data_IF_732492240192
#
_entry.id   IF_732492240192
#
_cell.length_a   1.000
_cell.length_b   1.000
_cell.length_c   1.000
_cell.angle_alpha   90.00
_cell.angle_beta   90.00
_cell.angle_gamma   90.00
#
_symmetry.space_group_name_H-M   'P 1'
#
loop_
_entity.id
_entity.type
_entity.pdbx_description
1 polymer ?
#
# COMPACT_ATOMS: atom_id res chain seq x y z
N UNK A 1 -5.72 -37.13 -22.65
CA UNK A 1 -6.98 -36.69 -23.28
C UNK A 1 -8.37 -36.30 -22.36
N UNK A 2 -8.21 -37.52 -21.21
CA UNK A 2 -9.26 -36.59 -20.40
C UNK A 2 -9.43 -36.04 -19.34
N UNK A 3 -7.85 -35.15 -19.22
CA UNK A 3 -7.82 -34.04 -18.40
C UNK A 3 -8.71 -33.07 -19.76
N UNK A 4 -8.18 -32.70 -20.75
CA UNK A 4 -8.94 -31.79 -22.08
C UNK A 4 -10.13 -32.22 -21.58
N UNK A 5 -11.01 -32.86 -21.79
CA UNK A 5 -12.65 -32.84 -21.95
C UNK A 5 -12.79 -32.70 -20.80
N UNK A 6 -12.49 -32.57 -19.29
CA UNK A 6 -12.79 -31.64 -18.42
C UNK A 6 -12.79 -30.16 -18.50
N UNK A 7 -11.64 -29.91 -18.75
CA UNK A 7 -11.43 -28.63 -19.10
C UNK A 7 -12.70 -28.31 -20.20
N UNK A 8 -12.61 -28.64 -21.22
CA UNK A 8 -13.50 -28.25 -21.81
C UNK A 8 -15.00 -28.48 -21.57
N UNK A 9 -15.51 -28.92 -20.64
CA UNK A 9 -16.81 -29.20 -19.84
C UNK A 9 -17.16 -27.98 -19.17
N UNK A 10 -15.83 -28.19 -18.18
CA UNK A 10 -16.16 -26.44 -17.33
C UNK A 10 -15.90 -24.95 -17.87
N UNK A 11 -15.10 -25.14 -19.03
CA UNK A 11 -15.28 -24.23 -20.23
C UNK A 11 -17.07 -23.84 -20.37
N UNK A 12 -17.68 -25.09 -21.17
CA UNK A 12 -19.11 -24.88 -21.67
C UNK A 12 -20.04 -24.34 -20.70
N UNK A 13 -19.76 -25.14 -19.26
CA UNK A 13 -20.39 -24.78 -18.02
C UNK A 13 -20.38 -23.49 -17.83
N UNK A 14 -19.59 -22.75 -17.59
CA UNK A 14 -19.43 -21.38 -17.98
C UNK A 14 -19.42 -20.21 -18.86
N UNK A 15 -19.81 -20.78 -19.93
CA UNK A 15 -20.36 -20.14 -21.30
C UNK A 15 -21.74 -20.29 -21.22
N UNK A 16 -22.24 -20.97 -20.75
CA UNK A 16 -23.86 -21.53 -20.60
C UNK A 16 -24.29 -20.89 -19.57
N UNK A 17 -23.89 -20.30 -18.68
CA UNK A 17 -24.75 -19.83 -17.68
C UNK A 17 -23.91 -18.44 -16.63
N UNK A 18 -22.75 -18.57 -16.80
CA UNK A 18 -22.04 -17.20 -16.44
C UNK A 18 -21.96 -16.03 -17.54
N UNK A 19 -21.61 -16.69 -18.38
CA UNK A 19 -21.57 -15.43 -19.02
C UNK A 19 -22.25 -14.78 -20.62
N UNK A 20 -22.76 -14.03 -20.44
CA UNK A 20 -24.06 -13.71 -21.32
C UNK A 20 -23.82 -12.78 -22.11
N UNK A 21 -23.99 -12.72 -23.79
CA UNK A 21 -24.12 -12.13 -24.70
C UNK A 21 -24.53 -10.71 -24.34
N UNK A 22 -24.05 -9.39 -24.86
CA UNK A 22 -24.19 -7.76 -24.24
C UNK A 22 -25.64 -7.83 -24.78
N UNK A 23 -26.47 -8.26 -26.18
CA UNK A 23 -27.01 -7.64 -26.84
C UNK A 23 -28.56 -7.97 -25.42
N UNK A 24 -28.44 -9.10 -24.94
CA UNK A 24 -28.97 -10.09 -24.16
C UNK A 24 -29.68 -9.11 -22.28
N UNK A 25 -28.03 -8.61 -22.18
CA UNK A 25 -27.79 -8.19 -20.88
C UNK A 25 -28.39 -6.63 -20.88
N UNK A 26 -28.56 -5.70 -22.55
CA UNK A 26 -28.93 -4.82 -22.25
C UNK A 26 -30.25 -4.65 -22.03
N UNK A 27 -31.33 -5.81 -22.63
CA UNK A 27 -32.94 -5.89 -22.19
C UNK A 27 -32.80 -6.35 -20.84
N UNK A 28 -32.37 -7.15 -20.19
CA UNK A 28 -32.13 -7.58 -18.77
C UNK A 28 -31.67 -7.53 -17.97
N UNK A 29 -30.68 -7.06 -17.82
CA UNK A 29 -29.77 -6.55 -16.63
C UNK A 29 -30.42 -5.50 -15.85
N UNK A 30 -30.00 -5.87 -14.19
CA UNK A 30 -30.24 -5.13 -13.61
C UNK A 30 -29.27 -3.90 -12.95
N UNK A 31 -28.17 -3.92 -13.69
CA UNK A 31 -27.11 -3.24 -13.41
C UNK A 31 -26.24 -2.75 -14.59
N UNK A 32 -26.86 -1.76 -15.28
CA UNK A 32 -26.64 -1.44 -16.44
C UNK A 32 -24.87 -0.57 -16.52
N UNK A 33 -24.95 0.38 -15.23
CA UNK A 33 -23.76 0.57 -15.16
C UNK A 33 -22.42 0.08 -15.58
N UNK A 34 -22.59 -1.31 -15.03
CA UNK A 34 -21.88 -2.59 -15.48
C UNK A 34 -21.27 -2.88 -17.01
N UNK A 35 -22.64 -2.80 -17.81
CA UNK A 35 -22.55 -2.94 -18.99
C UNK A 35 -21.63 -1.88 -19.32
N UNK A 36 -21.83 -0.59 -19.31
CA UNK A 36 -21.32 0.79 -20.07
C UNK A 36 -20.06 0.94 -19.56
N UNK A 37 -19.77 0.39 -18.57
CA UNK A 37 -17.90 -0.26 -18.20
C UNK A 37 -17.52 -1.02 -19.14
N UNK A 38 -18.07 -1.74 -19.24
CA UNK A 38 -17.70 -3.42 -19.79
C UNK A 38 -17.52 -2.95 -21.23
N UNK A 39 -18.42 -2.03 -21.71
CA UNK A 39 -18.22 -1.60 -23.57
C UNK A 39 -17.36 -0.74 -23.45
N UNK A 40 -17.31 0.15 -22.94
CA UNK A 40 -16.39 1.31 -23.11
C UNK A 40 -14.59 0.41 -22.91
N UNK A 41 -14.92 -0.35 -22.34
CA UNK A 41 -12.97 -0.93 -22.38
C UNK A 41 -13.46 -2.53 -22.80
N UNK A 42 -14.26 -2.80 -23.44
CA UNK A 42 -13.76 -3.66 -24.48
C UNK A 42 -13.70 -3.41 -25.81
N UNK A 43 -14.40 -2.06 -26.29
CA UNK A 43 -14.03 -1.28 -27.65
C UNK A 43 -12.44 -0.94 -28.03
N UNK A 44 -11.78 -1.06 -26.54
CA UNK A 44 -10.33 -1.04 -26.91
C UNK A 44 -9.16 -2.17 -27.18
N UNK A 45 -9.97 -3.19 -26.57
CA UNK A 45 -8.81 -5.07 -26.53
C UNK A 45 -9.23 -5.83 -26.49
N UNK A 46 -11.18 -5.79 -26.79
CA UNK A 46 -11.99 -7.07 -26.60
C UNK A 46 -11.78 -8.36 -25.94
N UNK A 47 -11.11 -7.94 -24.40
CA UNK A 47 -10.56 -8.63 -23.50
C UNK A 47 -11.29 -9.03 -22.70
N UNK A 48 -12.33 -8.05 -22.29
CA UNK A 48 -13.28 -8.24 -21.20
C UNK A 48 -14.87 -9.05 -21.79
N UNK A 49 -15.40 -10.02 -20.80
CA UNK A 49 -16.55 -10.54 -20.58
C UNK A 49 -17.78 -10.14 -20.36
N UNK A 50 -18.90 -9.97 -20.96
CA UNK A 50 -20.21 -9.79 -20.10
C UNK A 50 -20.68 -11.00 -19.33
N UNK A 51 -20.86 -10.68 -18.37
CA UNK A 51 -21.17 -11.76 -17.08
C UNK A 51 -22.88 -11.37 -16.93
N UNK A 52 -23.13 -12.66 -16.12
CA UNK A 52 -24.82 -12.11 -15.46
C UNK A 52 -25.03 -11.70 -14.28
N UNK A 53 -25.55 -11.32 -13.84
CA UNK A 53 -26.29 -10.47 -12.84
C UNK A 53 -25.84 -11.17 -11.51
N UNK A 54 -26.07 -12.38 -11.83
CA UNK A 54 -25.74 -13.63 -11.12
C UNK A 54 -24.57 -13.78 -10.23
N UNK A 55 -24.05 -13.50 -11.27
CA UNK A 55 -22.18 -13.99 -11.30
C UNK A 55 -21.31 -12.70 -10.57
N UNK A 56 -21.92 -10.96 -11.22
CA UNK A 56 -21.53 -10.09 -10.88
C UNK A 56 -21.61 -10.21 -9.52
N UNK A 57 -23.33 -10.54 -8.92
CA UNK A 57 -22.82 -10.46 -7.12
C UNK A 57 -22.28 -11.36 -6.76
N UNK A 58 -21.86 -12.83 -7.20
CA UNK A 58 -21.09 -13.70 -6.65
C UNK A 58 -19.68 -12.95 -6.82
N UNK A 59 -18.72 -12.21 -7.85
CA UNK A 59 -17.47 -11.52 -7.40
C UNK A 59 -17.93 -10.39 -6.73
N UNK A 60 -18.88 -9.73 -6.41
CA UNK A 60 -18.82 -9.05 -5.39
C UNK A 60 -18.73 -9.29 -4.10
N UNK A 61 -19.20 -10.45 -3.85
CA UNK A 61 -19.06 -11.11 -2.53
C UNK A 61 -18.39 -11.66 -2.16
N UNK A 62 -16.91 -12.29 -3.27
CA UNK A 62 -15.84 -12.38 -2.84
C UNK A 62 -15.09 -11.57 -3.15
N UNK A 63 -14.92 -10.56 -3.32
CA UNK A 63 -14.17 -9.54 -3.98
C UNK A 63 -14.21 -8.65 -1.77
N UNK A 64 -15.24 -8.83 -1.41
CA UNK A 64 -15.38 -8.31 -0.23
C UNK A 64 -14.45 -9.38 0.69
N UNK A 65 -14.96 -10.74 0.73
CA UNK A 65 -13.90 -11.61 1.28
C UNK A 65 -12.74 -11.42 0.92
N UNK A 66 -11.90 -11.51 0.24
CA UNK A 66 -10.68 -11.18 -0.69
C UNK A 66 -10.54 -10.02 0.33
N UNK A 67 -10.99 -8.23 0.14
CA UNK A 67 -10.70 -7.09 1.07
C UNK A 67 -10.45 -7.50 2.61
N UNK A 68 -11.77 -7.61 3.18
CA UNK A 68 -11.59 -8.72 4.75
C UNK A 68 -10.68 -9.06 5.17
N UNK A 69 -9.92 -10.25 4.48
CA UNK A 69 -8.50 -11.07 4.51
C UNK A 69 -7.65 -10.79 4.38
N UNK A 70 -7.29 -9.83 3.25
CA UNK A 70 -6.10 -9.55 2.59
C UNK A 70 -6.30 -8.12 2.88
N UNK A 71 -6.00 -7.84 4.12
CA UNK A 71 -5.62 -6.20 3.90
C UNK A 71 -3.79 -6.05 5.09
N UNK A 72 -3.32 -4.72 5.68
CA UNK A 72 -2.63 -4.57 6.10
C UNK A 72 -2.56 -5.17 7.83
N UNK A 73 -3.85 -5.40 8.00
CA UNK A 73 -4.11 -5.73 9.77
C UNK A 73 -3.46 -7.04 9.78
N UNK A 74 -3.99 -7.87 8.43
CA UNK A 74 -4.45 -9.35 8.91
C UNK A 74 -2.80 -9.63 8.05
N UNK A 75 -2.02 -8.51 7.49
CA UNK A 75 -0.75 -9.11 6.79
C UNK A 75 0.20 -9.43 8.07
N UNK A 76 -0.28 -7.76 9.20
CA UNK A 76 0.95 -8.43 10.35
C UNK A 76 0.28 -9.03 11.41
N UNK A 77 -0.91 -9.64 11.38
CA UNK A 77 -1.37 -10.63 12.71
C UNK A 77 -0.57 -12.33 11.77
N UNK A 78 -1.00 -12.90 10.44
CA UNK A 78 -0.79 -13.65 9.86
C UNK A 78 0.81 -13.85 9.30
N UNK A 79 1.13 -12.64 8.95
CA UNK A 79 2.39 -13.15 7.80
C UNK A 79 2.04 -13.75 6.58
N UNK A 80 3.27 -14.47 6.29
CA UNK A 80 3.52 -15.26 5.24
C UNK A 80 2.34 -16.20 4.32
N UNK A 81 1.30 -16.67 5.92
CA UNK A 81 0.32 -17.68 5.76
C UNK A 81 -0.60 -17.03 5.21
N UNK A 82 -1.24 -15.72 5.32
CA UNK A 82 -1.88 -15.05 4.81
C UNK A 82 -3.09 -15.45 3.94
N UNK A 83 -2.42 -15.90 2.62
CA UNK A 83 -3.05 -15.86 1.74
C UNK A 83 -3.56 -17.49 0.97
N UNK A 84 -2.66 -18.20 1.61
CA UNK A 84 -3.18 -19.40 1.57
C UNK A 84 -4.07 -19.87 3.19
N UNK A 85 -4.36 -19.41 3.30
CA UNK A 85 -5.22 -19.78 4.95
C UNK A 85 -6.47 -18.94 4.62
N UNK A 86 -6.10 -17.67 3.71
CA UNK A 86 -7.68 -16.90 3.27
C UNK A 86 -8.27 -17.65 2.09
N UNK A 87 -7.49 -18.89 1.30
CA UNK A 87 -7.93 -18.89 0.22
C UNK A 87 -8.50 -20.52 0.70
N UNK A 88 -7.98 -21.09 2.03
CA UNK A 88 -8.57 -21.96 2.53
C UNK A 88 -9.94 -21.95 3.40
N UNK A 89 -9.72 -20.98 4.10
CA UNK A 89 -11.32 -20.62 4.78
C UNK A 89 -12.32 -20.32 3.69
N UNK A 90 -12.28 -19.43 2.38
CA UNK A 90 -13.12 -18.87 1.42
C UNK A 90 -13.70 -20.06 0.84
N UNK A 91 -12.70 -21.06 0.39
CA UNK A 91 -13.49 -22.17 -0.69
C UNK A 91 -14.37 -23.05 0.58
N UNK A 92 -14.21 -23.24 2.07
CA UNK A 92 -15.25 -24.06 2.71
C UNK A 92 -16.29 -23.01 3.20
N UNK A 93 -16.26 -21.76 2.42
CA UNK A 93 -17.81 -21.14 2.64
C UNK A 93 -18.58 -22.00 1.98
N UNK A 94 -19.90 -22.02 2.53
CA UNK A 94 -20.89 -22.52 2.34
C UNK A 94 -21.46 -21.59 1.60
N UNK A 95 -21.60 -20.18 2.12
CA UNK A 95 -22.81 -19.62 1.91
C UNK A 95 -22.49 -19.10 -0.02
N UNK A 96 -20.85 -18.87 0.05
CA UNK A 96 -20.13 -18.37 -1.44
C UNK A 96 -20.36 -19.94 -2.24
N UNK A 97 -19.86 -20.90 -1.84
CA UNK A 97 -20.45 -21.99 -2.72
C UNK A 97 -21.75 -22.18 -3.23
N UNK A 98 -22.76 -22.25 -2.07
CA UNK A 98 -24.21 -22.06 -2.51
C UNK A 98 -24.23 -21.07 -3.60
N UNK A 99 -24.06 -19.80 -3.30
CA UNK A 99 -24.05 -18.66 -4.55
C UNK A 99 -23.79 -18.97 -5.69
N UNK A 100 -22.17 -19.60 -5.59
CA UNK A 100 -22.01 -19.89 -7.13
C UNK A 100 -22.24 -21.39 -7.72
N UNK A 101 -23.01 -21.77 -6.79
CA UNK A 101 -23.79 -23.23 -7.49
C UNK A 101 -25.20 -23.11 -8.03
N UNK A 102 -25.32 -21.70 -7.49
CA UNK A 102 -27.42 -21.29 -7.95
C UNK A 102 -26.59 -20.52 -9.41
N UNK A 103 -25.86 -20.19 -9.65
CA UNK A 103 -25.55 -19.76 -11.15
C UNK A 103 -25.24 -20.86 -12.34
N UNK A 104 -25.64 -21.81 -11.69
CA UNK A 104 -25.58 -23.03 -12.48
C UNK A 104 -26.73 -23.95 -12.78
N UNK A 105 -27.57 -24.13 -13.44
CA UNK A 105 -29.16 -25.03 -13.60
C UNK A 105 -27.87 -26.61 -13.48
N UNK A 106 -28.20 -26.77 -12.39
CA UNK A 106 -27.40 -28.19 -12.41
C UNK A 106 -28.89 -29.35 -12.17
N UNK A 107 -28.38 -30.66 -13.62
CA UNK A 107 -29.61 -31.36 -13.38
C UNK A 107 -28.54 -32.65 -12.31
N UNK A 108 -29.22 -33.71 -11.70
CA UNK A 108 -28.88 -34.56 -11.18
C UNK A 108 -27.76 -34.97 -11.59
N UNK A 109 -27.19 -34.93 -12.42
CA UNK A 109 -25.96 -35.82 -13.28
C UNK A 109 -24.92 -35.73 -12.76
N UNK A 110 -24.35 -35.16 -11.58
CA UNK A 110 -22.95 -35.39 -11.04
C UNK A 110 -21.85 -33.98 -11.65
N UNK A 111 -22.56 -33.15 -12.33
CA UNK A 111 -22.08 -31.97 -12.60
C UNK A 111 -21.73 -30.87 -11.02
N UNK A 112 -22.49 -31.19 -10.61
CA UNK A 112 -22.24 -30.32 -9.42
C UNK A 112 -20.75 -30.83 -8.53
N UNK A 113 -19.96 -31.84 -8.60
CA UNK A 113 -18.67 -31.64 -8.09
C UNK A 113 -18.03 -31.12 -9.09
N UNK A 114 -18.17 -31.11 -9.99
CA UNK A 114 -17.40 -30.65 -11.07
C UNK A 114 -17.61 -28.34 -10.83
N UNK A 115 -18.54 -28.24 -10.55
CA UNK A 115 -18.80 -26.89 -10.79
C UNK A 115 -18.47 -26.37 -8.90
N UNK A 116 -18.16 -27.22 -7.73
CA UNK A 116 -17.30 -26.98 -6.56
C UNK A 116 -16.08 -27.37 -6.98
N UNK A 117 -15.63 -27.48 -8.18
CA UNK A 117 -14.27 -28.08 -8.42
C UNK A 117 -13.85 -26.76 -8.96
N UNK A 118 -14.63 -26.36 -9.81
CA UNK A 118 -14.54 -24.77 -10.64
C UNK A 118 -14.55 -23.80 -10.14
N UNK A 119 -15.82 -23.87 -8.59
CA UNK A 119 -15.56 -22.94 -7.64
C UNK A 119 -14.37 -22.66 -7.30
N UNK A 120 -13.70 -23.64 -6.45
CA UNK A 120 -12.12 -23.41 -5.73
C UNK A 120 -11.46 -23.25 -6.75
N UNK A 121 -11.25 -23.20 -7.99
CA UNK A 121 -10.58 -22.73 -8.93
C UNK A 121 -10.38 -21.22 -9.08
N UNK A 122 -12.12 -20.82 -9.63
CA UNK A 122 -11.93 -19.44 -9.44
C UNK A 122 -11.81 -18.27 -8.23
N UNK A 123 -11.86 -19.26 -6.99
CA UNK A 123 -11.56 -18.44 -5.56
C UNK A 123 -9.80 -18.38 -6.01
N UNK A 124 -9.37 -19.23 -5.82
CA UNK A 124 -7.85 -19.73 -5.89
C UNK A 124 -6.74 -18.30 -6.74
N UNK A 125 -7.64 -18.36 -8.28
CA UNK A 125 -7.17 -17.31 -9.30
C UNK A 125 -7.06 -15.98 -8.77
N UNK A 126 -8.23 -15.84 -8.67
CA UNK A 126 -9.19 -14.74 -8.05
C UNK A 126 -8.29 -14.01 -6.33
N UNK A 127 -7.94 -14.51 -5.79
CA UNK A 127 -7.50 -14.67 -4.70
C UNK A 127 -6.11 -14.00 -5.17
N UNK A 128 -5.10 -14.97 -5.85
CA UNK A 128 -3.84 -14.43 -5.71
C UNK A 128 -3.28 -13.67 -6.63
N UNK A 129 -4.48 -13.59 -7.83
CA UNK A 129 -4.13 -11.89 -8.59
C UNK A 129 -4.24 -10.69 -7.67
N UNK A 130 -5.59 -10.57 -7.33
CA UNK A 130 -5.83 -9.53 -5.90
C UNK A 130 -4.53 -9.55 -5.04
N UNK A 131 -3.99 -10.76 -3.96
CA UNK A 131 -2.90 -10.39 -3.48
C UNK A 131 -1.86 -10.22 -4.23
N UNK A 132 -1.47 -11.06 -5.24
CA UNK A 132 -0.58 -10.02 -5.78
C UNK A 132 -0.43 -8.59 -6.12
N UNK A 133 -1.69 -8.20 -6.64
CA UNK A 133 -1.60 -6.03 -6.47
C UNK A 133 -1.58 -5.69 -4.73
N UNK A 134 -2.35 -5.97 -4.22
CA UNK A 134 -1.95 -5.93 -2.83
C UNK A 134 -0.49 -5.65 -2.14
N UNK A 135 0.30 -6.73 -2.35
CA UNK A 135 1.74 -7.01 -2.19
C UNK A 135 1.98 -6.11 -2.89
N UNK A 136 2.31 -5.92 -4.05
CA UNK A 136 2.75 -4.98 -4.81
C UNK A 136 2.11 -3.47 -4.43
N UNK A 137 1.20 -2.53 -3.77
CA UNK A 137 1.33 -1.87 -3.36
C UNK A 137 1.75 -1.35 -2.30
N UNK A 138 1.68 -2.32 -1.17
CA UNK A 138 2.26 -2.26 0.04
C UNK A 138 3.42 -1.98 -0.10
N UNK A 139 4.56 -2.86 -0.90
CA UNK A 139 5.67 -2.35 -0.95
C UNK A 139 6.20 -1.32 -1.75
N UNK A 140 5.09 -0.52 -2.93
CA UNK A 140 5.74 0.70 -3.21
C UNK A 140 5.41 1.43 -1.86
N UNK A 141 4.17 1.31 -0.69
CA UNK A 141 3.97 2.57 -0.14
C UNK A 141 5.03 2.40 0.60
N UNK A 142 5.58 1.32 1.10
CA UNK A 142 6.62 0.93 2.00
C UNK A 142 8.14 1.90 1.95
N UNK A 143 8.28 1.55 0.62
CA UNK A 143 9.51 1.96 -0.32
C UNK A 143 9.26 3.87 -0.49
N UNK A 144 8.16 3.92 -0.51
CA UNK A 144 8.28 5.82 -0.47
C UNK A 144 8.09 6.28 1.29
N UNK A 145 7.75 5.56 1.71
CA UNK A 145 7.87 5.79 3.38
C UNK A 145 9.51 5.92 4.07
N UNK A 146 9.98 4.85 3.14
CA UNK A 146 11.49 4.63 3.52
C UNK A 146 12.44 5.94 3.67
N UNK A 147 11.94 5.97 1.58
CA UNK A 147 12.18 7.40 0.91
C UNK A 147 12.48 8.70 1.63
N UNK A 148 11.11 9.12 2.36
CA UNK A 148 10.83 10.24 2.93
C UNK A 148 11.65 10.21 4.18
N UNK A 149 11.36 9.12 5.00
CA UNK A 149 12.02 9.10 5.90
C UNK A 149 13.44 9.54 6.31
N UNK A 150 14.30 8.99 5.32
CA UNK A 150 15.47 9.23 4.77
C UNK A 150 16.00 10.29 4.20
N UNK A 151 15.24 10.98 3.02
CA UNK A 151 14.77 12.86 2.85
C UNK A 151 15.03 13.19 4.23
N UNK A 152 14.17 12.93 5.10
CA UNK A 152 14.43 14.01 6.42
C UNK A 152 15.27 13.88 7.19
N UNK A 153 15.79 12.46 7.29
CA UNK A 153 17.17 12.43 8.32
C UNK A 153 18.23 13.35 7.65
N UNK A 154 18.28 13.22 6.28
CA UNK A 154 19.39 13.88 5.38
C UNK A 154 19.25 15.41 5.36
N UNK A 155 17.84 15.75 5.58
CA UNK A 155 17.55 17.46 5.86
C UNK A 155 17.74 17.86 7.03
N UNK A 156 17.78 17.48 8.08
CA UNK A 156 18.29 16.91 9.53
C UNK A 156 19.53 17.33 9.53
N UNK A 157 20.41 16.50 9.37
CA UNK A 157 21.88 16.10 9.08
C UNK A 157 22.82 17.28 8.49
N UNK A 158 22.38 18.07 7.07
CA UNK A 158 22.27 19.10 6.59
C UNK A 158 22.29 20.09 7.03
N UNK A 159 20.89 20.23 7.81
CA UNK A 159 20.61 21.82 8.63
C UNK A 159 21.63 21.80 10.16
N UNK A 160 21.81 20.45 10.37
CA UNK A 160 23.14 20.23 11.75
C UNK A 160 24.42 21.10 11.45
N UNK A 161 24.76 20.12 10.23
CA UNK A 161 26.04 20.95 9.46
C UNK A 161 26.05 22.29 9.34
N UNK A 162 25.44 23.13 8.77
CA UNK A 162 25.30 24.41 8.33
C UNK A 162 25.04 25.25 9.86
N UNK A 163 24.39 24.64 10.37
CA UNK A 163 24.56 25.44 12.38
C UNK A 163 26.02 24.92 12.71
N UNK A 164 26.61 23.89 12.59
CA UNK A 164 28.01 23.94 13.28
C UNK A 164 28.61 25.05 12.36
N UNK A 165 28.70 25.06 10.90
CA UNK A 165 29.38 26.00 10.06
C UNK A 165 29.36 27.27 10.87
N UNK A 166 28.22 28.15 11.65
CA UNK A 166 28.00 28.93 12.02
C UNK A 166 28.55 29.24 12.94
N UNK A 167 29.15 28.28 13.76
CA UNK A 167 29.90 28.13 14.74
C UNK A 167 30.94 29.43 14.90
N UNK A 168 30.60 30.57 15.61
CA UNK A 168 32.33 30.70 15.61
C UNK A 168 33.54 30.31 16.65
N UNK A 169 34.33 30.48 16.01
CA UNK A 169 35.61 29.40 16.87
C UNK A 169 36.20 29.61 17.57
N UNK A 170 36.48 28.75 18.60
CA UNK A 170 36.71 29.40 19.85
C UNK A 170 38.53 29.99 19.98
N UNK A 171 39.14 29.19 18.78
CA UNK A 171 40.68 30.47 18.69
C UNK A 171 40.49 31.80 18.35
N UNK A 172 39.45 31.87 17.87
CA UNK A 172 38.83 33.48 17.07
C UNK A 172 38.88 34.06 18.48
N UNK A 173 38.12 33.79 19.35
CA UNK A 173 37.34 34.29 20.46
C UNK A 173 38.76 34.45 21.53
N UNK A 174 39.73 33.78 21.17
CA UNK A 174 40.91 33.82 22.75
C UNK A 174 42.16 34.53 22.08
N UNK A 175 42.01 34.80 20.56
CA UNK A 175 42.75 35.70 20.02
C UNK A 175 42.20 37.22 19.45
N UNK A 176 40.91 37.46 20.13
CA UNK A 176 40.29 38.70 20.22
C UNK A 176 40.94 39.83 21.66
N UNK A 177 41.74 40.76 20.96
CA UNK A 177 41.99 41.47 21.66
C UNK A 177 41.66 42.61 22.19
N UNK A 178 40.20 43.00 21.56
CA UNK A 178 39.38 43.82 21.90
C UNK A 178 39.38 44.52 23.70
N UNK A 179 39.27 44.90 24.01
CA UNK A 179 38.72 45.50 24.84
C UNK A 179 37.39 44.72 25.53
N UNK A 180 37.49 43.74 26.86
CA UNK A 180 36.59 42.75 27.26
C UNK A 180 35.41 41.73 25.70
N UNK A 181 36.89 41.67 25.22
CA UNK A 181 36.36 40.55 24.28
C UNK A 181 35.13 41.18 23.26
N UNK A 182 34.64 42.29 23.24
CA UNK A 182 33.83 43.13 22.05
C UNK A 182 33.23 42.40 21.33
N UNK A 183 34.56 42.10 20.12
CA UNK A 183 34.04 41.79 18.71
C UNK A 183 33.41 40.46 18.82
N UNK A 184 34.04 39.68 20.04
CA UNK A 184 33.81 38.00 20.16
C UNK A 184 32.00 38.12 20.24
N UNK A 185 31.60 39.16 21.50
CA UNK A 185 30.37 39.57 21.94
C UNK A 185 29.34 39.93 20.72
N UNK A 186 29.81 40.66 19.86
CA UNK A 186 29.02 41.32 18.76
C UNK A 186 28.61 39.95 17.64
N UNK A 187 29.67 39.06 17.63
CA UNK A 187 29.49 38.01 16.63
C UNK A 187 28.46 36.75 17.20
N UNK A 188 28.95 36.38 18.67
CA UNK A 188 27.73 35.81 19.72
C UNK A 188 26.37 36.28 19.31
N UNK A 189 26.24 37.58 19.56
CA UNK A 189 24.74 38.32 19.46
C UNK A 189 24.55 38.04 18.25
N UNK A 190 25.26 38.26 16.74
CA UNK A 190 24.81 38.47 15.45
C UNK A 190 24.01 36.61 15.15
N UNK A 191 24.92 35.35 16.14
CA UNK A 191 24.90 34.21 16.10
C UNK A 191 23.32 34.13 16.49
N UNK A 192 23.07 34.39 17.81
CA UNK A 192 21.69 34.12 18.87
C UNK A 192 20.64 34.49 17.91
N UNK A 193 20.70 36.64 17.27
CA UNK A 193 19.99 36.64 16.19
C UNK A 193 19.46 35.80 15.14
N UNK A 194 20.53 34.74 14.20
CA UNK A 194 20.14 34.31 13.54
C UNK A 194 19.71 32.63 13.52
N UNK A 195 20.08 32.31 15.18
CA UNK A 195 19.53 30.80 15.29
C UNK A 195 19.22 30.75 16.73
N UNK A 196 18.47 31.92 17.44
CA UNK A 196 17.71 31.99 18.63
C UNK A 196 18.87 31.00 20.01
N UNK A 197 18.18 31.20 21.24
CA UNK A 197 19.06 30.96 22.42
C UNK A 197 19.12 29.66 22.41
N UNK A 198 18.06 28.75 22.08
CA UNK A 198 18.49 27.20 21.60
C UNK A 198 19.66 26.90 20.99
N UNK A 199 19.99 27.42 19.19
CA UNK A 199 20.86 27.57 19.10
C UNK A 199 21.81 27.22 19.51
N UNK A 200 22.57 28.30 20.64
CA UNK A 200 23.06 28.74 21.35
C UNK A 200 24.32 27.39 22.33
N UNK A 201 23.15 27.48 23.08
CA UNK A 201 22.83 25.81 23.89
C UNK A 201 23.54 24.52 23.10
N UNK A 202 22.96 24.56 21.71
CA UNK A 202 23.12 23.29 21.35
C UNK A 202 24.62 23.33 20.85
N UNK A 203 25.45 24.49 20.24
CA UNK A 203 26.50 24.42 19.76
C UNK A 203 27.63 24.82 20.71
N UNK A 204 27.70 25.11 21.92
CA UNK A 204 28.54 26.03 22.79
C UNK A 204 28.76 25.16 23.94
N UNK A 205 29.34 24.46 24.94
CA UNK A 205 29.33 23.81 26.16
C UNK A 205 29.73 25.22 27.23
N UNK A 206 29.13 24.97 28.26
CA UNK A 206 29.41 25.60 29.30
C UNK A 206 31.09 26.44 29.16
N UNK A 207 31.98 25.88 29.29
CA UNK A 207 33.27 25.91 29.35
C UNK A 207 33.98 27.07 28.09
N UNK A 208 32.92 26.25 27.28
CA UNK A 208 33.62 27.20 25.78
C UNK A 208 32.97 28.66 26.33
N UNK A 209 32.01 28.82 26.28
CA UNK A 209 31.43 30.48 26.86
C UNK A 209 32.16 31.23 27.91
N UNK A 210 32.27 30.27 28.65
CA UNK A 210 33.41 30.99 29.81
C UNK A 210 34.46 31.47 29.37
N UNK A 211 35.05 31.46 28.24
CA UNK A 211 36.45 31.43 27.49
C UNK A 211 35.50 33.46 26.69
N UNK A 212 34.44 33.54 26.65
CA UNK A 212 34.26 35.12 26.81
C UNK A 212 34.07 36.14 27.21
N UNK A 213 34.05 35.41 28.74
CA UNK A 213 33.83 36.23 29.68
C UNK A 213 35.14 36.94 30.25
N UNK A 214 35.85 37.79 30.03
CA UNK A 214 37.00 38.36 30.93
C UNK A 214 36.91 38.07 32.38
N UNK A 215 38.00 36.82 32.48
CA UNK A 215 37.90 36.78 33.89
C UNK A 215 38.77 38.22 34.72
N UNK A 216 38.02 38.81 35.72
CA UNK A 216 38.20 39.89 36.41
C UNK A 216 39.61 39.52 37.12
N UNK A 217 40.89 40.32 36.39
CA UNK A 217 42.00 40.25 37.54
C UNK A 217 41.76 40.69 38.31
N UNK A 218 41.66 39.90 39.59
CA UNK A 218 41.73 40.11 40.87
C UNK A 218 43.23 40.59 41.33
#
# INVERSE_FOLDING_TARGET
>A
MERVLKEMKKVLLLQNNVIIPSQILRETTKKPETLNVTESRQFREHRLLNISDGAYEFFMLLEQQRVDRINLFQLFQQGPGLIEDSIEDVTKNEVLQTKFLNLFCLDDNGDKAMVLELYCEVVNRYFKMGAGQFLRDFRKDYHLQKTFANRKSLMQKKEQANKKKLKVHIPQIEQDTSKGKKLSHLRLQALVAKLNAEGLQNLYQKKELQKTCVTPIM
#
